data_IF_282134541502
#
_entry.id   IF_282134541502
#
_cell.length_a   1.000
_cell.length_b   1.000
_cell.length_c   1.000
_cell.angle_alpha   90.00
_cell.angle_beta   90.00
_cell.angle_gamma   90.00
#
_symmetry.space_group_name_H-M   'P 1'
#
loop_
_entity.id
_entity.type
_entity.pdbx_description
1 polymer ?
#
# COMPACT_ATOMS: atom_id res chain seq x y z
N UNK A 1 -7.24 3.15 17.27
CA UNK A 1 -8.30 2.81 17.07
C UNK A 1 -9.30 3.98 16.14
N UNK A 2 -9.84 3.59 15.06
CA UNK A 2 -10.38 4.88 13.98
C UNK A 2 -11.92 4.75 14.68
N UNK A 3 -12.52 6.03 14.60
CA UNK A 3 -13.30 6.41 15.96
C UNK A 3 -14.59 7.03 14.62
N UNK A 4 -14.08 7.53 13.36
CA UNK A 4 -15.35 8.46 12.45
C UNK A 4 -16.51 7.38 12.09
N UNK A 5 -17.47 8.26 12.53
CA UNK A 5 -18.69 7.47 12.08
C UNK A 5 -19.12 6.78 11.12
N UNK A 6 -18.62 7.35 10.09
CA UNK A 6 -18.48 6.98 8.33
C UNK A 6 -17.25 5.49 8.07
N UNK A 7 -16.28 5.15 9.51
CA UNK A 7 -15.76 4.39 9.05
C UNK A 7 -15.85 2.80 8.51
N UNK A 8 -15.11 2.26 7.77
CA UNK A 8 -15.93 0.88 6.97
C UNK A 8 -14.39 0.75 6.70
N UNK A 9 -14.36 -0.69 6.74
CA UNK A 9 -13.22 -1.76 6.26
C UNK A 9 -13.71 -1.95 4.41
N UNK A 10 -12.81 -2.11 3.53
CA UNK A 10 -12.50 -1.75 2.46
C UNK A 10 -11.39 -2.25 1.98
N UNK A 11 -11.21 -3.01 0.74
CA UNK A 11 -9.83 -3.54 -0.20
C UNK A 11 -9.67 -2.27 -0.94
N UNK A 12 -8.17 -2.91 -0.96
CA UNK A 12 -7.32 -1.56 -1.68
C UNK A 12 -7.25 -1.36 -2.73
N UNK A 13 -7.98 -2.36 -3.36
CA UNK A 13 -7.22 -3.12 -4.96
C UNK A 13 -6.18 -3.06 -5.05
N UNK A 14 -6.13 -3.35 -6.47
CA UNK A 14 -4.52 -3.66 -7.06
C UNK A 14 -4.08 -2.30 -7.30
N UNK A 15 -2.70 -2.51 -7.13
CA UNK A 15 -2.13 -1.05 -7.08
C UNK A 15 -0.59 -0.73 -8.25
N UNK A 16 -0.79 0.77 -8.88
CA UNK A 16 0.06 0.74 -9.87
C UNK A 16 2.00 0.52 -9.26
N UNK A 17 2.77 0.74 -9.61
CA UNK A 17 4.44 1.11 -9.68
C UNK A 17 4.69 2.46 -8.97
N UNK A 18 3.55 3.26 -9.78
CA UNK A 18 3.68 4.18 -9.64
C UNK A 18 3.50 4.97 -7.56
N UNK A 19 2.70 4.13 -7.12
CA UNK A 19 1.49 4.25 -5.74
C UNK A 19 2.85 3.15 -5.04
N UNK A 20 3.56 2.20 -5.28
CA UNK A 20 4.88 1.02 -4.95
C UNK A 20 6.09 1.86 -4.43
N UNK A 21 5.97 2.63 -5.76
CA UNK A 21 7.68 3.44 -5.55
C UNK A 21 7.54 4.92 -4.05
N UNK A 22 6.25 5.30 -4.37
CA UNK A 22 5.66 6.16 -3.42
C UNK A 22 5.50 5.93 -1.97
N UNK A 23 5.57 4.74 -1.66
CA UNK A 23 5.49 3.75 -0.57
C UNK A 23 6.77 3.68 -0.19
N UNK A 24 7.85 2.81 -1.11
CA UNK A 24 8.78 2.52 -0.84
C UNK A 24 9.55 4.12 -0.16
N UNK A 25 9.28 5.13 -0.46
CA UNK A 25 10.11 6.77 -0.46
C UNK A 25 9.64 6.90 0.87
N UNK A 26 8.21 6.91 0.97
CA UNK A 26 7.70 7.21 2.17
C UNK A 26 8.15 6.16 3.39
N UNK A 27 8.41 5.20 3.46
CA UNK A 27 9.24 3.91 4.69
C UNK A 27 10.44 3.81 4.31
N UNK A 28 11.12 4.65 3.39
CA UNK A 28 12.52 4.43 3.32
C UNK A 28 13.10 2.89 3.34
N UNK A 29 12.30 2.28 2.58
CA UNK A 29 12.41 0.60 2.10
C UNK A 29 12.78 0.92 0.61
N UNK A 30 13.94 -0.03 0.24
CA UNK A 30 13.99 -0.40 -1.39
C UNK A 30 12.96 -0.89 -1.95
N UNK A 31 12.66 -0.77 -3.53
CA UNK A 31 11.68 -1.14 -4.24
C UNK A 31 11.12 -2.56 -4.16
N UNK A 32 12.11 -3.52 -4.36
CA UNK A 32 12.27 -4.92 -4.61
C UNK A 32 11.68 -5.29 -2.72
N UNK A 33 12.11 -4.99 -2.11
CA UNK A 33 10.99 -5.40 -0.58
C UNK A 33 10.11 -5.30 -0.78
N UNK A 34 9.70 -3.91 -1.08
CA UNK A 34 7.84 -3.00 -1.24
C UNK A 34 7.07 -3.73 -1.80
N UNK A 35 7.69 -4.13 -3.01
CA UNK A 35 6.87 -5.34 -4.05
C UNK A 35 6.77 -6.55 -3.49
N UNK A 36 7.60 -7.04 -2.22
CA UNK A 36 7.89 -8.28 -1.90
C UNK A 36 6.32 -8.46 -0.80
N UNK A 37 6.49 -7.18 -0.09
CA UNK A 37 5.15 -7.14 1.07
C UNK A 37 3.93 -7.02 0.06
N UNK A 38 3.72 -6.09 -0.78
CA UNK A 38 2.36 -6.08 -1.43
C UNK A 38 2.43 -6.80 -2.66
N UNK A 39 2.59 -7.77 -2.55
CA UNK A 39 2.88 -8.51 -3.89
C UNK A 39 1.36 -9.25 -4.12
N UNK A 40 0.59 -9.23 -2.87
CA UNK A 40 -0.63 -9.68 -3.00
C UNK A 40 -1.78 -8.94 -3.55
N UNK A 41 -1.58 -7.32 -3.66
CA UNK A 41 -1.85 -6.53 -4.32
C UNK A 41 -1.35 -5.49 -5.47
N UNK A 42 0.01 -5.61 -6.18
CA UNK A 42 0.60 -4.90 -6.75
C UNK A 42 -0.23 -5.20 -8.63
N UNK A 43 -0.31 -4.48 -9.76
CA UNK A 43 -1.26 -5.26 -10.69
C UNK A 43 -0.22 -6.01 -11.32
#
# INVERSE_FOLDING_TARGET
>A
YFAHPESQYFGVARIGRDQVEDYAARRGADIATTERWLRPNLD
#
